data_IF_557950283252
#
_entry.id   IF_557950283252
#
_cell.length_a   1.000
_cell.length_b   1.000
_cell.length_c   1.000
_cell.angle_alpha   90.00
_cell.angle_beta   90.00
_cell.angle_gamma   90.00
#
_symmetry.space_group_name_H-M   'P 1'
#
loop_
_entity.id
_entity.type
_entity.pdbx_description
1 polymer ?
#
# COMPACT_ATOMS: atom_id res chain seq x y z
N UNK A 1 25.29 26.67 17.67
CA UNK A 1 23.84 25.63 17.58
C UNK A 1 24.03 24.90 16.89
N UNK A 2 23.57 23.54 17.76
CA UNK A 2 23.61 22.03 16.75
C UNK A 2 22.93 21.74 16.10
N UNK A 3 22.93 21.52 14.71
CA UNK A 3 21.75 21.33 13.96
C UNK A 3 21.11 20.09 13.83
N UNK A 4 19.86 20.11 14.74
CA UNK A 4 19.13 18.33 14.93
C UNK A 4 19.04 18.05 13.73
N UNK A 5 19.66 17.10 13.46
CA UNK A 5 19.02 16.06 12.68
C UNK A 5 17.52 15.14 13.53
N UNK A 6 16.37 15.90 12.70
CA UNK A 6 15.56 15.34 13.27
C UNK A 6 15.36 14.11 11.85
N UNK A 7 15.53 12.79 12.58
CA UNK A 7 15.30 11.98 12.36
C UNK A 7 14.28 11.67 11.23
N UNK A 8 14.50 11.35 9.77
CA UNK A 8 14.05 10.16 8.92
C UNK A 8 12.83 9.56 9.34
N UNK A 9 11.89 9.71 9.90
CA UNK A 9 10.17 9.30 10.40
C UNK A 9 9.40 9.92 9.42
N UNK A 10 8.88 8.82 8.44
CA UNK A 10 7.94 9.22 7.98
C UNK A 10 6.96 10.49 8.50
N UNK A 11 6.74 11.36 8.10
CA UNK A 11 6.04 12.58 8.20
C UNK A 11 4.53 12.17 8.96
N UNK A 12 4.32 12.80 9.94
CA UNK A 12 3.37 12.68 10.74
C UNK A 12 1.69 12.98 9.31
N UNK A 13 2.24 13.67 8.70
CA UNK A 13 0.93 14.13 7.90
C UNK A 13 0.34 13.21 6.85
N UNK A 14 1.48 12.58 6.05
CA UNK A 14 2.00 11.25 5.50
C UNK A 14 1.22 10.22 6.01
N UNK A 15 1.58 9.71 7.77
CA UNK A 15 1.04 8.87 7.94
C UNK A 15 -0.74 8.89 8.37
N UNK A 16 -0.69 9.78 8.49
CA UNK A 16 -2.60 10.42 9.07
C UNK A 16 -3.59 10.38 7.53
N UNK A 17 -2.77 10.23 6.27
CA UNK A 17 -3.45 10.26 4.89
C UNK A 17 -3.51 12.09 4.64
N UNK A 18 -3.42 12.73 5.24
CA UNK A 18 -3.72 14.04 5.24
C UNK A 18 -2.87 14.69 4.10
N UNK A 19 -1.69 14.58 3.44
CA UNK A 19 -1.17 14.88 2.27
C UNK A 19 -0.82 13.56 1.47
N UNK A 20 -0.67 13.94 0.00
CA UNK A 20 -0.34 13.32 -1.01
C UNK A 20 0.90 12.35 -0.94
N UNK A 21 0.95 10.77 -0.87
CA UNK A 21 1.98 10.14 -0.50
C UNK A 21 3.35 10.64 -1.59
N UNK A 22 3.15 11.26 -2.87
CA UNK A 22 4.14 11.30 -3.91
C UNK A 22 5.30 12.04 -3.70
N UNK A 23 4.89 12.87 -2.70
CA UNK A 23 6.59 13.35 -1.67
C UNK A 23 7.35 12.33 -0.87
N UNK A 24 6.65 11.16 -0.41
CA UNK A 24 7.48 10.50 0.34
C UNK A 24 8.17 9.52 -0.92
N UNK A 25 9.67 9.54 -0.80
CA UNK A 25 10.77 8.85 -1.32
C UNK A 25 10.87 7.88 -0.52
N UNK A 26 9.91 7.85 0.73
CA UNK A 26 10.16 6.32 1.16
C UNK A 26 9.85 5.13 0.63
N UNK A 27 8.82 5.54 -0.03
CA UNK A 27 7.90 4.22 -1.18
C UNK A 27 9.00 3.79 -2.17
N UNK A 28 9.86 4.41 -2.36
CA UNK A 28 11.25 3.50 -2.88
C UNK A 28 11.72 2.59 -2.73
N UNK A 29 11.70 2.13 -1.36
CA UNK A 29 11.97 1.16 -1.03
C UNK A 29 11.06 0.01 -1.12
N UNK A 30 9.63 0.22 -0.92
CA UNK A 30 8.90 -0.90 -1.23
C UNK A 30 8.92 -1.01 -3.02
N UNK A 31 9.72 -2.56 -2.43
CA UNK A 31 9.53 -2.93 -4.31
C UNK A 31 8.63 -2.75 -5.42
N UNK A 32 7.56 -2.93 -4.57
CA UNK A 32 5.55 -2.81 -4.53
C UNK A 32 5.34 -1.71 -5.41
N UNK A 33 4.70 -1.67 -6.43
CA UNK A 33 4.02 -0.15 -7.03
C UNK A 33 2.33 -0.62 -6.23
N UNK A 34 2.30 0.37 -5.73
CA UNK A 34 0.43 0.50 -5.21
C UNK A 34 -0.42 0.17 -6.21
N UNK A 35 -0.41 0.12 -7.29
CA UNK A 35 -1.00 -0.43 -8.47
C UNK A 35 -1.01 -1.47 -8.56
N UNK A 36 0.88 -2.30 -8.13
CA UNK A 36 0.41 -4.09 -8.11
C UNK A 36 -0.27 -4.64 -6.61
N UNK A 37 -0.61 -4.01 -5.49
CA UNK A 37 -1.50 -4.04 -4.20
C UNK A 37 -2.91 -4.07 -4.39
N UNK A 38 -2.96 -3.06 -5.80
CA UNK A 38 -4.17 -2.77 -5.57
C UNK A 38 -4.94 -4.40 -6.50
N UNK A 39 -4.25 -4.59 -7.71
CA UNK A 39 -4.96 -5.39 -8.45
C UNK A 39 -4.64 -6.95 -7.73
N UNK A 40 -3.67 -7.04 -6.89
CA UNK A 40 -3.64 -8.16 -6.09
C UNK A 40 -4.77 -8.68 -5.23
N UNK A 41 -5.40 -7.42 -4.35
CA UNK A 41 -6.98 -7.33 -3.73
C UNK A 41 -7.48 -8.15 -4.66
N UNK A 42 -7.63 -7.75 -5.65
CA UNK A 42 -9.17 -7.25 -6.74
C UNK A 42 -8.48 -9.43 -7.20
N UNK A 43 -7.60 -9.60 -7.62
CA UNK A 43 -7.69 -11.44 -8.46
C UNK A 43 -7.98 -12.30 -7.23
N UNK A 44 -7.34 -11.71 -5.91
CA UNK A 44 -7.77 -12.54 -4.97
C UNK A 44 -8.70 -12.92 -4.51
N UNK A 45 -9.55 -11.53 -4.63
CA UNK A 45 -10.98 -12.07 -4.08
C UNK A 45 -11.92 -12.29 -5.31
N UNK A 46 -11.53 -12.39 -6.69
CA UNK A 46 -12.15 -12.73 -7.63
C UNK A 46 -12.13 -14.68 -7.82
N UNK A 47 -10.55 -14.81 -7.61
CA UNK A 47 -10.11 -16.60 -7.31
C UNK A 47 -11.58 -16.93 -6.18
N UNK A 48 -11.53 -16.54 -5.19
CA UNK A 48 -12.42 -16.87 -4.11
C UNK A 48 -13.19 -17.01 -4.63
N UNK A 49 -13.82 -16.09 -5.56
CA UNK A 49 -15.46 -16.35 -6.18
C UNK A 49 -15.84 -17.15 -6.87
N UNK A 50 -14.64 -17.61 -7.52
CA UNK A 50 -14.26 -18.61 -8.67
C UNK A 50 -14.69 -19.90 -8.47
N UNK A 51 -13.90 -19.59 -7.29
CA UNK A 51 -13.86 -21.33 -6.35
C UNK A 51 -15.20 -21.59 -5.32
N UNK A 52 -15.95 -20.98 -5.40
CA UNK A 52 -17.11 -20.46 -4.72
C UNK A 52 -17.84 -21.58 -5.14
N UNK A 53 -18.00 -20.40 -6.60
CA UNK A 53 -19.22 -21.51 -7.87
C UNK A 53 -18.37 -22.61 -8.58
N UNK A 54 -17.30 -23.01 -8.06
CA UNK A 54 -16.66 -24.12 -8.83
C UNK A 54 -17.06 -25.53 -7.61
N UNK A 55 -16.58 -24.88 -6.88
CA UNK A 55 -16.69 -25.94 -5.25
C UNK A 55 -17.89 -26.39 -4.93
N UNK A 56 -18.74 -25.48 -4.85
CA UNK A 56 -20.28 -25.38 -4.49
C UNK A 56 -21.25 -24.46 -5.65
N UNK A 57 -21.69 -25.18 -7.07
CA UNK A 57 -22.24 -24.61 -7.85
C UNK A 57 -23.94 -25.15 -7.60
N UNK A 58 -24.73 -23.67 -7.53
CA UNK A 58 -25.68 -23.95 -7.24
C UNK A 58 -26.90 -24.98 -7.42
#
# INVERSE_FOLDING_TARGET
MPRRRRTSGMSPFIAAGLVKFNEAKEIERIKLSPQAVIFLGIAISIVVILLKFLASPP
#
